data_IF_651824794485
#
_entry.id   IF_651824794485
#
_cell.length_a   1.000
_cell.length_b   1.000
_cell.length_c   1.000
_cell.angle_alpha   90.00
_cell.angle_beta   90.00
_cell.angle_gamma   90.00
#
_symmetry.space_group_name_H-M   'P 1'
#
loop_
_entity.id
_entity.type
_entity.pdbx_description
1 polymer ?
#
# COMPACT_ATOMS: atom_id res chain seq x y z
N UNK A 1 -4.26 17.58 11.91
CA UNK A 1 -5.46 16.64 12.81
C UNK A 1 -4.63 16.15 14.57
N UNK A 2 -5.42 16.49 15.19
CA UNK A 2 -5.40 16.37 16.54
C UNK A 2 -4.82 14.16 17.04
N UNK A 3 -5.58 13.64 15.69
CA UNK A 3 -5.48 12.32 16.10
C UNK A 3 -5.91 12.03 14.25
N UNK A 4 -4.30 11.32 13.92
CA UNK A 4 -4.43 10.88 12.30
C UNK A 4 -5.29 9.66 12.52
N UNK A 5 -5.35 8.71 13.06
CA UNK A 5 -5.47 7.21 13.49
C UNK A 5 -7.23 7.23 13.34
N UNK A 6 -8.01 7.99 14.32
CA UNK A 6 -9.69 8.47 14.21
C UNK A 6 -9.78 9.05 12.59
N UNK A 7 -9.25 10.18 11.80
CA UNK A 7 -9.46 10.18 10.49
C UNK A 7 -9.50 9.36 9.67
N UNK A 8 -8.20 8.19 9.90
CA UNK A 8 -8.13 7.42 9.16
C UNK A 8 -9.12 6.66 8.90
N UNK A 9 -9.83 5.82 10.14
CA UNK A 9 -10.80 5.28 10.37
C UNK A 9 -11.75 5.62 10.28
N UNK A 10 -12.41 6.79 10.25
CA UNK A 10 -13.84 7.58 9.96
C UNK A 10 -13.66 7.37 8.46
N UNK A 11 -12.88 7.74 7.62
CA UNK A 11 -12.57 7.63 6.31
C UNK A 11 -13.32 6.10 5.95
N UNK A 12 -12.55 4.99 6.60
CA UNK A 12 -12.74 3.63 6.09
C UNK A 12 -14.15 3.42 5.82
N UNK A 13 -14.62 3.68 7.81
CA UNK A 13 -16.23 3.12 8.28
C UNK A 13 -16.91 3.83 6.99
N UNK A 14 -16.88 5.18 6.73
CA UNK A 14 -17.60 5.75 6.04
C UNK A 14 -17.93 5.79 4.57
N UNK A 15 -16.70 4.86 3.35
CA UNK A 15 -16.64 4.08 2.55
C UNK A 15 -17.35 2.64 2.59
N UNK A 16 -16.75 1.79 3.77
CA UNK A 16 -17.48 0.90 4.53
C UNK A 16 -19.23 1.27 3.75
N UNK A 17 -19.37 2.29 5.02
CA UNK A 17 -21.33 2.79 4.87
C UNK A 17 -21.77 2.45 3.83
N UNK A 18 -21.04 3.15 2.87
CA UNK A 18 -21.20 3.48 1.26
C UNK A 18 -21.28 1.84 0.36
N UNK A 19 -21.04 0.91 1.23
CA UNK A 19 -21.11 -0.31 0.20
C UNK A 19 -19.43 -0.67 -0.11
N UNK A 20 -18.80 0.04 -0.40
CA UNK A 20 -17.23 -0.79 0.06
C UNK A 20 -16.71 -1.86 0.58
N UNK A 21 -16.16 -2.91 -0.40
CA UNK A 21 -15.91 -4.06 0.94
C UNK A 21 -14.40 -4.31 0.81
N UNK A 22 -13.78 -3.98 -0.54
CA UNK A 22 -12.28 -4.26 -0.19
C UNK A 22 -11.54 -2.52 -0.02
N UNK A 23 -11.05 -2.91 1.43
CA UNK A 23 -11.32 -1.18 1.27
C UNK A 23 -9.39 -1.53 2.05
N UNK A 24 -8.25 -1.20 1.09
CA UNK A 24 -6.84 -1.11 1.13
C UNK A 24 -6.50 0.04 1.92
N UNK A 25 -5.42 -0.10 2.65
CA UNK A 25 -4.47 1.56 2.46
C UNK A 25 -3.39 1.87 2.55
N UNK A 26 -2.98 2.93 1.93
CA UNK A 26 -1.57 3.01 1.56
C UNK A 26 -0.82 4.14 2.16
N UNK A 27 0.36 3.40 2.76
CA UNK A 27 0.71 4.27 3.94
C UNK A 27 2.68 3.66 3.94
N UNK A 28 3.13 4.91 4.72
CA UNK A 28 4.45 4.83 4.71
C UNK A 28 4.82 4.10 6.16
N UNK A 29 5.57 3.35 6.55
CA UNK A 29 6.04 2.98 7.55
C UNK A 29 6.01 3.53 8.96
N UNK A 30 6.98 4.86 8.83
CA UNK A 30 7.23 6.27 9.71
C UNK A 30 5.88 6.61 9.91
N UNK A 31 5.14 7.20 9.21
CA UNK A 31 4.29 7.72 9.25
C UNK A 31 3.10 6.78 9.97
N UNK A 32 3.17 5.58 9.69
CA UNK A 32 2.14 4.70 10.43
C UNK A 32 2.24 4.51 12.06
N UNK A 33 3.69 4.48 12.07
CA UNK A 33 3.95 4.42 13.34
C UNK A 33 4.21 5.40 14.42
N UNK A 34 4.44 6.69 13.77
CA UNK A 34 4.51 8.09 14.65
C UNK A 34 2.58 8.04 15.06
N UNK A 35 1.96 8.31 14.21
CA UNK A 35 0.61 8.23 14.12
C UNK A 35 -0.06 6.80 14.77
N UNK A 36 0.49 5.78 15.07
CA UNK A 36 -0.35 5.24 15.67
C UNK A 36 -1.37 4.58 14.64
N UNK A 37 -1.44 4.49 13.56
CA UNK A 37 -2.68 4.23 12.47
C UNK A 37 -2.48 2.03 12.50
N UNK A 38 -3.65 2.23 12.96
CA UNK A 38 -4.11 1.13 12.92
C UNK A 38 -4.56 0.46 11.55
N UNK A 39 -4.17 -0.56 11.12
CA UNK A 39 -4.29 -1.36 9.95
C UNK A 39 -5.04 -2.26 9.78
N UNK A 40 -5.55 -2.68 11.30
CA UNK A 40 -6.12 -4.34 11.10
C UNK A 40 -8.15 -4.33 10.54
N UNK A 41 -8.24 -2.75 10.03
CA UNK A 41 -9.85 -3.29 9.45
C UNK A 41 -9.68 -2.78 8.39
N UNK A 42 -8.31 -2.75 7.56
CA UNK A 42 -8.35 -2.64 5.99
C UNK A 42 -7.97 -4.38 5.28
N UNK A 43 -8.62 -4.44 4.53
CA UNK A 43 -8.45 -5.66 3.53
C UNK A 43 -7.09 -5.88 3.12
N UNK A 44 -6.33 -4.71 2.85
CA UNK A 44 -4.88 -4.90 2.21
C UNK A 44 -4.04 -3.72 2.85
N UNK A 45 -2.94 -3.82 3.12
CA UNK A 45 -1.89 -2.98 3.24
C UNK A 45 -1.08 -2.61 2.24
N UNK A 46 -0.86 -1.08 1.74
CA UNK A 46 0.44 -1.03 0.52
C UNK A 46 1.26 -0.12 1.13
N UNK A 47 2.69 -0.22 1.23
CA UNK A 47 3.69 0.68 1.77
C UNK A 47 4.60 0.54 0.73
N UNK A 48 5.14 2.27 0.47
CA UNK A 48 6.21 2.75 0.27
C UNK A 48 7.14 2.12 0.52
N UNK A 49 8.55 2.07 -0.39
CA UNK A 49 9.91 2.26 0.34
C UNK A 49 10.87 2.15 -1.14
N UNK A 50 11.44 3.36 -1.51
CA UNK A 50 12.03 3.11 -2.34
C UNK A 50 13.34 3.71 -2.59
N UNK A 51 14.31 3.39 -1.58
CA UNK A 51 15.61 3.62 -1.56
C UNK A 51 16.02 4.73 -1.84
N UNK A 52 17.07 4.30 -3.29
CA UNK A 52 17.21 5.76 -3.82
C UNK A 52 16.41 6.01 -4.93
N UNK A 53 15.49 5.34 -5.61
CA UNK A 53 13.98 5.97 -6.08
C UNK A 53 14.82 6.17 -7.53
N UNK A 54 15.41 5.10 -8.06
CA UNK A 54 16.18 4.63 -9.22
C UNK A 54 15.66 4.48 -10.58
N UNK A 55 14.13 3.87 -10.38
CA UNK A 55 13.07 3.13 -11.01
C UNK A 55 13.12 2.02 -11.08
N UNK A 56 14.20 1.34 -10.23
CA UNK A 56 14.46 -0.24 -9.57
C UNK A 56 14.03 -0.80 -8.46
N UNK A 57 13.85 -1.90 -8.40
CA UNK A 57 13.14 -2.51 -7.14
C UNK A 57 14.50 -2.74 -6.15
N UNK A 58 14.59 -1.84 -5.51
CA UNK A 58 16.60 -1.76 -4.67
C UNK A 58 16.12 -1.55 -2.91
N UNK A 59 15.42 -1.82 -2.02
CA UNK A 59 14.66 -2.02 -0.86
C UNK A 59 13.03 -2.68 -0.57
N UNK A 60 13.06 -2.90 0.64
CA UNK A 60 11.77 -3.57 1.00
C UNK A 60 11.45 -2.43 2.10
N UNK A 61 10.17 -2.26 2.54
CA UNK A 61 9.48 -2.05 3.51
C UNK A 61 10.19 -2.09 4.83
N UNK A 62 10.62 -1.58 6.03
CA UNK A 62 11.37 -1.42 7.13
C UNK A 62 10.08 -2.02 7.98
N UNK A 63 9.71 -2.74 8.11
CA UNK A 63 8.45 -3.17 9.00
C UNK A 63 7.93 -4.88 9.06
N UNK A 64 7.90 -5.09 10.09
CA UNK A 64 7.45 -6.66 10.13
C UNK A 64 5.82 -7.16 10.22
N UNK A 65 5.50 -5.70 9.61
CA UNK A 65 4.00 -5.59 9.11
C UNK A 65 3.61 -6.30 8.20
N UNK A 66 2.90 -7.53 7.71
CA UNK A 66 1.99 -8.35 7.14
C UNK A 66 1.40 -7.32 5.81
N UNK A 67 2.25 -6.96 4.84
CA UNK A 67 1.97 -6.00 3.57
C UNK A 67 1.42 -6.95 2.21
N UNK A 68 0.54 -6.42 1.71
CA UNK A 68 0.37 -7.04 0.21
C UNK A 68 1.03 -6.44 -1.19
N UNK A 69 1.05 -5.32 -0.70
CA UNK A 69 1.40 -4.58 -1.71
C UNK A 69 2.65 -3.07 -1.51
N UNK A 70 3.53 -3.39 -2.62
CA UNK A 70 4.75 -2.61 -2.14
C UNK A 70 5.59 -1.79 -3.60
N UNK A 71 5.31 -0.17 -3.01
CA UNK A 71 5.16 0.69 -4.21
C UNK A 71 6.84 0.73 -4.17
N UNK A 72 7.89 0.51 -5.06
CA UNK A 72 9.03 0.69 -5.18
C UNK A 72 9.83 1.60 -5.74
N UNK A 73 9.28 2.52 -6.39
CA UNK A 73 9.86 3.89 -6.82
C UNK A 73 8.47 4.54 -7.54
N UNK A 74 9.02 5.71 -7.48
CA UNK A 74 8.22 6.79 -8.40
C UNK A 74 8.73 6.91 -9.60
N UNK A 75 10.02 6.52 -10.07
CA UNK A 75 10.73 7.08 -11.07
C UNK A 75 10.72 5.80 -12.21
N UNK A 76 10.11 4.76 -12.37
CA UNK A 76 9.69 3.80 -13.32
C UNK A 76 9.57 4.35 -14.83
N UNK A 77 9.76 3.36 -15.50
CA UNK A 77 9.59 3.29 -17.33
C UNK A 77 8.62 2.23 -17.37
N UNK A 78 7.56 2.68 -18.37
CA UNK A 78 6.94 1.18 -18.78
C UNK A 78 6.54 1.75 -20.50
N UNK A 79 7.32 1.18 -21.02
CA UNK A 79 6.96 0.61 -23.01
C UNK A 79 5.69 1.25 -23.05
N UNK A 80 5.54 2.14 -24.06
CA UNK A 80 3.91 2.99 -23.92
C UNK A 80 3.75 4.24 -23.22
N UNK A 81 4.46 4.82 -22.32
CA UNK A 81 4.29 6.20 -21.85
C UNK A 81 5.94 6.42 -21.42
N UNK A 82 6.07 8.20 -21.73
CA UNK A 82 7.27 8.45 -21.68
C UNK A 82 7.93 8.99 -20.45
N UNK A 83 6.80 9.02 -19.74
CA UNK A 83 6.81 10.25 -18.16
C UNK A 83 7.54 8.98 -17.19
N UNK A 84 7.56 9.63 -15.78
CA UNK A 84 7.94 8.42 -14.84
C UNK A 84 6.96 7.85 -14.25
N UNK A 85 6.41 6.89 -13.68
CA UNK A 85 5.61 5.97 -13.07
C UNK A 85 5.66 5.57 -12.09
N UNK A 86 4.85 5.21 -10.84
CA UNK A 86 4.90 4.82 -9.88
C UNK A 86 4.61 3.08 -10.03
N UNK A 87 5.70 2.37 -9.74
CA UNK A 87 5.53 1.33 -10.15
C UNK A 87 5.76 -0.50 -8.67
N UNK A 88 4.86 -0.52 -8.79
CA UNK A 88 4.71 -1.73 -7.18
C UNK A 88 4.38 -3.18 -8.00
N UNK A 89 5.15 -3.83 -7.03
CA UNK A 89 4.62 -5.30 -7.02
C UNK A 89 3.59 -6.32 -5.47
N UNK A 90 3.78 -7.33 -5.76
CA UNK A 90 3.03 -8.25 -4.80
C UNK A 90 4.32 -8.25 -4.14
N UNK A 91 4.62 -8.32 -2.59
CA UNK A 91 5.36 -8.18 -1.87
C UNK A 91 5.75 -9.36 -1.49
N UNK A 92 7.46 -9.61 -1.38
CA UNK A 92 8.21 -10.69 -1.97
C UNK A 92 7.86 -12.23 -0.82
N UNK A 93 7.09 -11.50 0.19
CA UNK A 93 6.56 -12.22 1.38
C UNK A 93 5.94 -12.86 1.10
N UNK A 94 4.64 -12.91 -0.05
CA UNK A 94 3.13 -13.53 -0.23
C UNK A 94 3.55 -14.26 -1.05
N UNK A 95 2.56 -15.06 -1.53
CA UNK A 95 2.29 -15.74 -2.28
C UNK A 95 1.48 -14.97 -3.28
N UNK A 96 2.14 -14.85 -4.86
CA UNK A 96 1.86 -13.78 -5.68
C UNK A 96 0.60 -13.84 -6.40
N UNK A 97 0.20 -15.59 -6.85
CA UNK A 97 -1.04 -15.53 -7.62
C UNK A 97 -2.37 -15.45 -6.78
N UNK A 98 -2.24 -15.99 -5.19
CA UNK A 98 -3.46 -15.60 -4.36
C UNK A 98 -3.22 -14.24 -4.12
N UNK A 99 -2.50 -13.46 -3.65
CA UNK A 99 -2.44 -11.88 -3.14
C UNK A 99 -3.18 -10.97 -4.97
N UNK A 100 -2.59 -11.43 -6.12
CA UNK A 100 -2.83 -10.62 -6.95
C UNK A 100 -4.66 -10.83 -7.00
N UNK A 101 -5.10 -12.49 -7.02
CA UNK A 101 -6.32 -12.31 -7.42
C UNK A 101 -7.57 -11.77 -6.19
N UNK A 102 -6.36 -12.01 -5.05
CA UNK A 102 -7.15 -10.95 -3.87
C UNK A 102 -7.32 -9.84 -4.23
N UNK A 103 -6.39 -9.24 -4.84
CA UNK A 103 -6.24 -7.42 -5.06
C UNK A 103 -7.16 -6.85 -6.23
N UNK A 104 -7.09 -7.93 -7.25
CA UNK A 104 -7.21 -7.79 -8.24
C UNK A 104 -8.41 -8.25 -9.26
N UNK A 105 -8.94 -9.98 -8.74
CA UNK A 105 -9.59 -10.46 -9.65
C UNK A 105 -10.99 -10.99 -8.07
N UNK A 106 -11.27 -10.25 -7.14
CA UNK A 106 -12.51 -10.29 -6.46
C UNK A 106 -12.75 -8.64 -6.31
N UNK A 107 -13.89 -8.32 -7.10
CA UNK A 107 -14.14 -6.99 -6.53
C UNK A 107 -15.40 -6.50 -5.91
#
# INVERSE_FOLDING_TARGET
MADMNDGVEAFRAKLESLGAKNIGIYIGVYFMQEHSINTENFSAVWIPSYGTDSGYFEATPNTDLDYDLHQYTSKGKIAGFEHHLDINLISTDKEKEETFRKLFLRP
#
